data_IF_279531510301
#
_entry.id   IF_279531510301
#
_cell.length_a   1.000
_cell.length_b   1.000
_cell.length_c   1.000
_cell.angle_alpha   90.00
_cell.angle_beta   90.00
_cell.angle_gamma   90.00
#
_symmetry.space_group_name_H-M   'P 1'
#
loop_
_entity.id
_entity.type
_entity.pdbx_description
1 polymer ?
#
# COMPACT_ATOMS: atom_id res chain seq x y z
N UNK A 1 -39.98 -50.58 -28.01
CA UNK A 1 -38.74 -50.75 -28.34
C UNK A 1 -37.61 -49.48 -28.24
N UNK A 2 -36.56 -50.06 -27.38
CA UNK A 2 -35.54 -48.28 -27.28
C UNK A 2 -35.03 -48.23 -28.28
N UNK A 3 -34.89 -47.05 -28.70
CA UNK A 3 -33.77 -46.69 -29.59
C UNK A 3 -33.25 -45.39 -28.88
N UNK A 4 -31.85 -45.58 -28.53
CA UNK A 4 -30.86 -44.65 -27.68
C UNK A 4 -30.83 -43.48 -28.53
N UNK A 5 -30.46 -42.06 -27.51
CA UNK A 5 -30.11 -41.29 -28.05
C UNK A 5 -28.37 -41.03 -28.29
N UNK A 6 -28.43 -40.52 -29.47
CA UNK A 6 -26.96 -40.12 -29.76
C UNK A 6 -25.80 -39.52 -28.75
N UNK A 7 -24.42 -39.72 -28.80
CA UNK A 7 -23.88 -39.33 -27.43
C UNK A 7 -23.47 -37.78 -27.57
N UNK A 8 -23.99 -36.73 -27.61
CA UNK A 8 -23.69 -35.51 -26.96
C UNK A 8 -21.62 -35.65 -27.30
N UNK A 9 -20.82 -35.14 -28.14
CA UNK A 9 -19.36 -35.30 -27.73
C UNK A 9 -19.15 -33.74 -26.86
N UNK A 10 -18.74 -34.69 -25.87
CA UNK A 10 -18.02 -34.04 -24.35
C UNK A 10 -16.67 -33.86 -25.11
N UNK A 11 -16.82 -32.42 -25.58
CA UNK A 11 -15.44 -31.97 -26.02
C UNK A 11 -14.18 -31.85 -24.65
N UNK A 12 -13.29 -32.20 -24.58
CA UNK A 12 -12.41 -32.79 -23.90
C UNK A 12 -12.03 -31.46 -23.25
N UNK A 13 -12.58 -30.78 -22.46
CA UNK A 13 -11.67 -29.73 -21.62
C UNK A 13 -11.08 -29.76 -20.80
N UNK A 14 -10.69 -30.90 -20.35
CA UNK A 14 -9.53 -31.20 -19.07
C UNK A 14 -8.20 -31.29 -19.92
N UNK A 15 -7.36 -30.27 -20.64
CA UNK A 15 -6.37 -30.32 -21.00
C UNK A 15 -5.38 -29.43 -20.45
N UNK A 16 -5.23 -29.75 -19.06
CA UNK A 16 -4.17 -28.95 -18.53
C UNK A 16 -3.17 -28.75 -19.12
N UNK A 17 -3.16 -27.19 -19.65
CA UNK A 17 -2.28 -26.71 -20.47
C UNK A 17 -0.76 -26.50 -20.06
N UNK A 18 0.61 -26.92 -20.46
CA UNK A 18 1.40 -27.16 -19.92
C UNK A 18 1.71 -25.58 -19.71
N UNK A 19 2.21 -25.92 -18.34
CA UNK A 19 2.56 -24.92 -17.73
C UNK A 19 3.75 -24.07 -18.40
N UNK A 20 4.80 -25.38 -18.74
CA UNK A 20 5.89 -24.92 -19.40
C UNK A 20 5.82 -24.16 -20.82
N UNK A 21 4.95 -24.89 -21.69
CA UNK A 21 4.72 -23.89 -22.57
C UNK A 21 4.74 -22.84 -22.55
N UNK A 22 3.29 -22.34 -21.99
CA UNK A 22 3.06 -20.81 -21.23
C UNK A 22 4.04 -20.28 -21.06
N UNK A 23 4.71 -20.70 -19.89
CA UNK A 23 6.16 -19.72 -19.46
C UNK A 23 7.22 -19.48 -20.95
N UNK A 24 7.60 -20.71 -22.21
CA UNK A 24 7.75 -20.20 -22.95
C UNK A 24 7.39 -19.25 -24.22
N UNK A 25 5.95 -19.18 -24.17
CA UNK A 25 5.28 -18.24 -25.05
C UNK A 25 5.50 -16.73 -24.50
N UNK A 26 5.77 -16.65 -22.53
CA UNK A 26 5.33 -15.61 -21.90
C UNK A 26 7.34 -15.00 -21.96
N UNK A 27 8.27 -16.63 -22.41
CA UNK A 27 9.61 -16.14 -22.70
C UNK A 27 9.85 -15.28 -23.85
N UNK A 28 9.55 -15.87 -25.22
CA UNK A 28 9.41 -15.53 -26.59
C UNK A 28 8.55 -14.22 -26.43
N UNK A 29 7.71 -13.92 -26.06
CA UNK A 29 6.96 -12.75 -25.86
C UNK A 29 8.06 -11.69 -25.44
N UNK A 30 7.89 -11.88 -24.49
CA UNK A 30 9.39 -10.67 -23.88
C UNK A 30 10.49 -10.43 -24.62
N UNK A 31 11.29 -11.20 -25.05
CA UNK A 31 12.10 -10.94 -26.13
C UNK A 31 11.68 -10.25 -27.68
N UNK A 32 10.61 -10.38 -27.90
CA UNK A 32 9.73 -9.39 -29.17
C UNK A 32 9.61 -8.27 -28.69
N UNK A 33 9.10 -8.27 -27.50
CA UNK A 33 8.43 -7.03 -27.00
C UNK A 33 9.89 -6.09 -26.69
N UNK A 34 10.86 -6.54 -26.39
CA UNK A 34 12.31 -5.73 -26.28
C UNK A 34 13.00 -5.37 -27.54
N UNK A 35 12.76 -6.92 -28.29
CA UNK A 35 13.01 -5.98 -29.86
C UNK A 35 12.68 -5.10 -30.93
N UNK A 36 11.29 -4.70 -30.05
CA UNK A 36 10.10 -3.85 -30.50
C UNK A 36 10.26 -2.23 -29.55
N UNK A 37 11.30 -2.55 -28.74
CA UNK A 37 11.12 -1.17 -28.12
C UNK A 37 12.93 -0.63 -28.53
N UNK A 38 13.62 -1.55 -28.72
CA UNK A 38 14.91 -1.41 -29.47
C UNK A 38 14.53 -0.27 -30.71
N UNK A 39 13.45 -0.96 -31.70
CA UNK A 39 13.53 -0.38 -33.24
C UNK A 39 12.51 0.95 -33.10
N UNK A 40 11.72 0.79 -31.88
CA UNK A 40 10.63 1.96 -32.19
C UNK A 40 11.13 3.28 -31.20
N UNK A 41 11.45 4.36 -31.75
CA UNK A 41 11.85 5.66 -31.12
C UNK A 41 10.57 6.28 -29.76
N UNK A 42 9.57 6.15 -30.55
CA UNK A 42 8.25 6.61 -29.89
C UNK A 42 8.60 6.29 -28.08
N UNK A 43 8.39 5.35 -27.95
CA UNK A 43 8.48 4.92 -26.42
C UNK A 43 9.69 4.62 -25.72
N UNK A 44 10.78 5.13 -26.29
CA UNK A 44 12.24 4.92 -25.92
C UNK A 44 12.47 6.05 -25.47
N UNK A 45 11.69 7.79 -26.46
CA UNK A 45 11.70 9.04 -25.67
C UNK A 45 10.21 9.13 -24.58
N UNK A 46 9.45 8.40 -24.48
CA UNK A 46 9.05 8.41 -23.15
C UNK A 46 9.62 7.74 -22.20
N UNK A 47 10.37 6.88 -22.21
CA UNK A 47 11.21 6.11 -21.35
C UNK A 47 12.30 7.18 -20.41
N UNK A 48 12.55 8.33 -21.29
CA UNK A 48 13.92 9.12 -21.35
C UNK A 48 13.31 9.86 -20.99
N UNK A 49 12.10 10.88 -21.42
CA UNK A 49 11.16 12.08 -20.19
C UNK A 49 11.17 11.48 -19.29
N UNK A 50 11.21 10.31 -18.46
CA UNK A 50 10.38 9.72 -17.41
C UNK A 50 11.75 9.24 -16.52
N UNK A 51 13.04 9.41 -17.13
CA UNK A 51 14.40 8.94 -16.75
C UNK A 51 14.41 7.47 -16.75
N UNK A 52 13.93 6.72 -17.23
CA UNK A 52 13.75 5.56 -17.13
C UNK A 52 14.50 5.10 -18.72
N UNK A 53 14.91 5.74 -19.42
CA UNK A 53 16.03 5.75 -21.14
C UNK A 53 16.67 4.82 -20.86
N UNK A 54 17.61 4.44 -19.61
CA UNK A 54 18.53 3.45 -19.37
C UNK A 54 17.98 2.26 -19.19
N UNK A 55 16.81 2.02 -18.90
CA UNK A 55 16.31 0.52 -19.73
C UNK A 55 16.39 -0.48 -20.84
N UNK A 56 16.66 1.03 -21.97
CA UNK A 56 16.64 0.12 -23.33
C UNK A 56 17.89 -0.66 -23.75
N UNK A 57 19.12 0.41 -23.52
CA UNK A 57 20.38 0.40 -23.37
C UNK A 57 21.38 -1.22 -22.84
N UNK A 58 20.67 -1.74 -22.16
CA UNK A 58 21.79 -2.24 -20.53
C UNK A 58 20.70 -3.52 -20.45
N UNK A 59 21.11 -4.79 -19.94
CA UNK A 59 20.63 -5.55 -19.64
C UNK A 59 20.26 -5.46 -18.18
N UNK A 60 18.91 -4.98 -17.92
CA UNK A 60 18.51 -4.88 -16.35
C UNK A 60 17.72 -6.06 -16.11
N UNK A 61 17.46 -6.13 -15.24
CA UNK A 61 16.76 -7.21 -14.64
C UNK A 61 14.84 -7.19 -15.05
N UNK A 62 14.63 -5.77 -15.07
CA UNK A 62 13.35 -5.54 -15.62
C UNK A 62 12.56 -5.81 -16.79
N UNK A 63 13.67 -6.15 -17.61
CA UNK A 63 13.14 -6.75 -19.09
C UNK A 63 12.07 -5.60 -19.65
N UNK A 64 12.10 -4.47 -19.95
CA UNK A 64 10.85 -3.59 -20.08
C UNK A 64 11.11 -3.50 -21.36
N UNK A 65 9.81 -3.62 -22.35
CA UNK A 65 9.61 -3.97 -23.95
C UNK A 65 8.48 -3.03 -24.63
N UNK A 66 7.72 -3.23 -25.54
CA UNK A 66 7.31 -2.25 -26.52
C UNK A 66 6.00 -3.06 -27.40
N UNK A 67 4.89 -2.98 -27.02
CA UNK A 67 4.22 -3.94 -27.34
C UNK A 67 3.29 -2.59 -28.82
N UNK A 68 3.62 -2.71 -30.28
CA UNK A 68 3.20 -1.91 -31.08
C UNK A 68 1.85 -1.61 -31.97
N UNK A 69 1.78 -0.78 -32.33
CA UNK A 69 0.30 -0.26 -32.81
C UNK A 69 -0.55 -1.09 -33.95
N UNK A 70 -0.12 -2.56 -33.39
CA UNK A 70 -0.57 -3.67 -34.67
C UNK A 70 -1.99 -4.11 -33.90
N UNK A 71 -2.29 -4.89 -34.69
CA UNK A 71 -3.36 -5.46 -34.25
C UNK A 71 -3.25 -7.25 -33.95
N UNK A 72 -1.92 -7.85 -34.87
CA UNK A 72 -1.69 -9.20 -34.94
C UNK A 72 0.03 -9.79 -34.44
N UNK A 73 0.52 -8.76 -34.64
CA UNK A 73 1.79 -8.77 -34.86
C UNK A 73 3.01 -9.55 -33.90
N UNK A 74 2.26 -9.50 -32.52
CA UNK A 74 2.97 -10.49 -31.58
C UNK A 74 2.60 -11.95 -32.05
N UNK A 75 0.87 -12.04 -32.09
CA UNK A 75 0.14 -13.59 -32.52
C UNK A 75 0.90 -14.20 -33.61
N UNK A 76 1.00 -13.31 -34.60
CA UNK A 76 2.01 -13.97 -35.45
C UNK A 76 2.91 -14.37 -35.38
N UNK A 77 3.98 -13.36 -35.06
CA UNK A 77 5.23 -13.73 -34.90
C UNK A 77 5.66 -15.48 -33.71
N UNK A 78 4.37 -15.16 -32.91
CA UNK A 78 4.16 -16.49 -31.40
C UNK A 78 4.32 -17.67 -32.66
N UNK A 79 2.78 -18.12 -33.45
CA UNK A 79 2.14 -18.95 -34.63
C UNK A 79 3.39 -19.44 -34.99
N UNK A 80 4.51 -18.07 -35.92
CA UNK A 80 5.71 -18.70 -36.38
C UNK A 80 6.59 -19.40 -35.42
N UNK A 81 6.43 -19.96 -34.84
CA UNK A 81 7.28 -20.38 -32.77
C UNK A 81 6.53 -21.43 -33.27
N UNK A 82 5.56 -21.84 -33.68
CA UNK A 82 4.65 -23.01 -33.31
C UNK A 82 3.77 -22.98 -31.81
N UNK A 83 3.81 -22.19 -31.40
CA UNK A 83 2.66 -21.92 -30.30
C UNK A 83 1.34 -21.78 -30.24
N UNK A 84 0.50 -22.58 -30.11
CA UNK A 84 -0.55 -23.02 -30.27
C UNK A 84 -1.76 -21.87 -30.22
N UNK A 85 -2.76 -21.76 -30.92
CA UNK A 85 -3.62 -20.40 -30.56
C UNK A 85 -4.63 -20.46 -29.30
N UNK A 86 -4.30 -21.79 -28.47
CA UNK A 86 -5.27 -22.09 -27.39
C UNK A 86 -3.94 -21.72 -26.24
N UNK A 87 -2.52 -21.80 -26.47
CA UNK A 87 -1.80 -21.18 -25.15
C UNK A 87 -1.20 -19.41 -25.31
N UNK A 88 -1.31 -19.04 -26.70
CA UNK A 88 -1.46 -17.93 -26.53
C UNK A 88 -2.53 -17.16 -25.96
N UNK A 89 -3.46 -17.91 -25.98
CA UNK A 89 -4.98 -17.51 -25.09
C UNK A 89 -4.77 -17.49 -23.56
N UNK A 90 -4.43 -18.24 -23.55
CA UNK A 90 -4.40 -18.84 -22.30
C UNK A 90 -3.28 -18.12 -21.28
N UNK A 91 -2.45 -17.88 -22.25
CA UNK A 91 -1.22 -17.07 -21.59
C UNK A 91 -1.31 -15.70 -21.77
N UNK A 92 -3.22 -15.44 -22.26
CA UNK A 92 -3.29 -14.02 -22.26
C UNK A 92 -2.51 -13.12 -22.77
N UNK A 93 -1.55 -13.12 -24.11
CA UNK A 93 -0.79 -12.84 -24.96
C UNK A 93 -1.76 -12.33 -26.10
N UNK A 94 -2.91 -12.89 -26.87
CA UNK A 94 -3.60 -12.92 -27.87
C UNK A 94 -5.41 -12.92 -26.88
N UNK A 95 -5.74 -12.47 -28.08
CA UNK A 95 -7.70 -12.74 -27.50
C UNK A 95 -8.41 -12.69 -28.65
N UNK A 96 -9.53 -13.69 -29.31
CA UNK A 96 -10.21 -14.00 -30.27
C UNK A 96 -10.95 -12.63 -30.32
N UNK A 97 -11.26 -12.38 -31.87
CA UNK A 97 -12.09 -11.53 -32.35
C UNK A 97 -13.65 -11.29 -31.63
N UNK A 98 -14.51 -10.71 -31.31
CA UNK A 98 -15.82 -10.66 -31.21
C UNK A 98 -16.67 -11.20 -32.76
N UNK A 99 -16.16 -11.24 -33.62
CA UNK A 99 -17.51 -11.41 -34.70
C UNK A 99 -16.43 -13.23 -35.52
N UNK A 100 -15.41 -13.46 -35.10
CA UNK A 100 -14.54 -14.83 -35.60
C UNK A 100 -13.77 -15.04 -34.54
N UNK A 101 -13.69 -16.11 -33.50
CA UNK A 101 -12.96 -16.51 -32.35
C UNK A 101 -11.54 -17.35 -33.04
N UNK A 102 -11.64 -17.45 -34.17
CA UNK A 102 -10.46 -18.20 -34.46
C UNK A 102 -9.15 -17.49 -35.32
N UNK A 103 -10.10 -15.99 -35.22
CA UNK A 103 -9.15 -14.74 -35.44
C UNK A 103 -8.68 -14.31 -34.24
N UNK A 104 -7.29 -14.78 -34.09
CA UNK A 104 -6.49 -13.80 -32.93
C UNK A 104 -6.14 -12.34 -32.97
N UNK A 105 -6.18 -11.43 -31.88
CA UNK A 105 -5.38 -10.49 -32.27
C UNK A 105 -4.69 -10.32 -30.55
N UNK A 106 -3.98 -9.11 -30.62
CA UNK A 106 -2.65 -9.38 -29.52
C UNK A 106 -3.49 -8.34 -28.70
N UNK A 107 -3.04 -8.73 -26.76
CA UNK A 107 -3.88 -8.28 -25.85
C UNK A 107 -3.77 -6.85 -25.83
N UNK A 108 -1.91 -6.64 -25.71
CA UNK A 108 -1.28 -5.55 -25.68
C UNK A 108 -1.08 -4.63 -27.22
N UNK A 109 -1.41 -3.83 -27.38
CA UNK A 109 -1.12 -2.86 -28.16
C UNK A 109 -1.07 -1.00 -28.28
N UNK A 110 0.11 -0.80 -28.80
CA UNK A 110 0.95 0.69 -28.21
C UNK A 110 1.18 0.71 -26.62
N UNK A 111 1.61 -0.01 -26.58
CA UNK A 111 2.11 -0.22 -25.04
C UNK A 111 3.24 -0.37 -24.42
N UNK A 112 4.44 0.39 -23.29
CA UNK A 112 5.26 0.33 -22.62
C UNK A 112 4.58 -1.18 -21.91
N UNK A 113 5.47 -2.49 -22.23
CA UNK A 113 5.30 -3.82 -21.34
C UNK A 113 6.27 -3.71 -20.46
N UNK A 114 6.15 -4.07 -19.39
CA UNK A 114 6.78 -4.61 -18.20
C UNK A 114 6.47 -6.16 -17.44
N UNK A 115 7.33 -7.03 -18.12
CA UNK A 115 6.83 -8.40 -17.31
C UNK A 115 6.87 -8.63 -16.00
N UNK A 116 5.86 -9.60 -15.45
CA UNK A 116 5.62 -9.61 -14.12
C UNK A 116 6.33 -11.24 -14.34
N UNK A 117 6.41 -10.89 -12.93
CA UNK A 117 7.58 -12.74 -12.71
C UNK A 117 7.55 -13.22 -11.51
N UNK A 118 6.99 -14.26 -11.91
CA UNK A 118 7.60 -15.57 -10.36
C UNK A 118 8.48 -15.59 -9.08
N UNK A 119 8.37 -15.77 -7.69
CA UNK A 119 9.48 -16.11 -7.48
C UNK A 119 10.90 -16.93 -7.88
N UNK A 120 10.17 -17.59 -8.80
CA UNK A 120 11.59 -18.46 -9.52
C UNK A 120 12.03 -17.74 -10.84
N UNK A 121 11.26 -16.28 -10.91
CA UNK A 121 11.86 -15.70 -11.83
C UNK A 121 11.49 -15.74 -13.48
N UNK A 122 10.38 -16.65 -13.47
CA UNK A 122 10.17 -17.24 -15.37
C UNK A 122 8.66 -16.19 -15.45
N UNK A 123 8.51 -15.42 -16.64
CA UNK A 123 7.76 -14.29 -16.63
C UNK A 123 5.96 -15.17 -16.59
N UNK A 124 5.43 -14.99 -15.64
CA UNK A 124 4.21 -15.47 -15.59
C UNK A 124 3.23 -14.01 -16.01
N UNK A 125 2.92 -12.58 -16.59
CA UNK A 125 2.24 -11.90 -17.17
C UNK A 125 3.13 -10.84 -17.46
N UNK A 126 2.24 -9.91 -17.97
CA UNK A 126 2.32 -8.34 -18.64
C UNK A 126 1.66 -7.59 -18.16
N UNK A 127 2.22 -6.17 -17.27
CA UNK A 127 1.78 -5.21 -17.50
C UNK A 127 1.71 -3.98 -18.58
N UNK A 128 1.00 -3.31 -18.94
CA UNK A 128 0.99 -2.91 -20.48
C UNK A 128 0.71 -1.42 -20.30
N UNK A 129 1.56 -0.18 -20.17
CA UNK A 129 1.32 1.33 -20.19
C UNK A 129 1.22 2.02 -21.72
N UNK A 130 -0.64 2.64 -21.53
CA UNK A 130 -0.96 2.94 -23.19
C UNK A 130 0.48 4.58 -23.32
N UNK A 131 0.38 4.67 -24.67
CA UNK A 131 1.23 5.53 -24.99
C UNK A 131 0.15 6.92 -24.48
N UNK A 132 0.92 7.97 -24.30
CA UNK A 132 -0.05 9.38 -23.88
C UNK A 132 -0.68 9.78 -24.70
N UNK A 133 -0.12 9.62 -26.56
CA UNK A 133 -0.69 9.59 -27.68
C UNK A 133 -2.52 8.91 -27.66
N UNK A 134 -2.40 7.58 -27.25
CA UNK A 134 -3.76 6.76 -27.37
C UNK A 134 -4.31 6.98 -26.07
N UNK A 135 -3.75 7.42 -25.12
CA UNK A 135 -4.74 8.09 -23.53
C UNK A 135 -5.50 9.60 -24.49
N UNK A 136 -4.81 9.96 -24.99
CA UNK A 136 -5.55 11.59 -25.54
C UNK A 136 -6.53 11.32 -26.95
N UNK A 137 -6.06 10.10 -27.46
CA UNK A 137 -7.21 10.00 -28.45
C UNK A 137 -8.34 9.21 -27.45
N UNK A 138 -8.16 8.23 -26.89
CA UNK A 138 -9.26 7.75 -26.44
C UNK A 138 -8.99 7.60 -24.50
N UNK A 139 -9.82 8.68 -24.07
CA UNK A 139 -9.87 9.18 -22.47
C UNK A 139 -10.46 7.98 -21.63
N UNK A 140 -11.06 6.91 -22.25
CA UNK A 140 -11.44 5.77 -21.87
C UNK A 140 -10.89 4.43 -21.95
N UNK A 141 -9.79 4.57 -22.80
CA UNK A 141 -8.25 3.41 -23.23
C UNK A 141 -8.02 3.39 -21.89
N UNK A 142 -7.92 2.30 -20.83
CA UNK A 142 -7.11 2.34 -19.39
C UNK A 142 -5.19 2.70 -19.61
N UNK A 143 -4.58 3.34 -18.69
CA UNK A 143 -3.73 3.61 -18.55
C UNK A 143 -2.82 2.42 -18.06
N UNK A 144 -2.65 2.14 -17.64
CA UNK A 144 -2.17 0.39 -17.45
C UNK A 144 -3.35 -0.83 -17.86
N UNK A 145 -3.23 -1.72 -18.09
CA UNK A 145 -3.67 -2.93 -18.77
C UNK A 145 -2.91 -4.31 -18.17
N UNK A 146 -3.24 -5.09 -17.66
CA UNK A 146 -2.88 -6.17 -17.30
C UNK A 146 -3.34 -8.03 -17.68
N UNK A 147 -2.13 -8.18 -18.05
CA UNK A 147 -2.53 -9.53 -18.39
C UNK A 147 -4.22 -10.33 -17.42
N UNK A 148 -4.74 -10.84 -18.36
CA UNK A 148 -6.27 -11.80 -16.75
C UNK A 148 -5.67 -12.62 -16.50
N UNK A 149 -6.68 -13.23 -15.40
CA UNK A 149 -6.26 -14.35 -14.44
C UNK A 149 -5.67 -15.45 -15.74
N UNK A 150 -4.66 -16.32 -15.08
CA UNK A 150 -4.04 -17.57 -16.07
C UNK A 150 -3.86 -18.73 -14.98
N UNK A 151 -3.06 -19.57 -15.27
CA UNK A 151 -2.82 -20.75 -14.35
C UNK A 151 -1.41 -20.00 -13.76
N UNK A 152 -1.03 -19.65 -14.52
CA UNK A 152 0.63 -19.07 -14.15
C UNK A 152 0.82 -17.45 -13.39
N UNK A 153 -0.63 -17.03 -13.58
CA UNK A 153 -0.61 -15.69 -12.90
C UNK A 153 -1.69 -15.14 -12.24
N UNK A 154 -1.96 -14.60 -11.06
CA UNK A 154 -2.86 -14.47 -9.84
C UNK A 154 -2.75 -13.01 -9.29
N UNK A 155 -3.35 -12.19 -9.92
CA UNK A 155 -2.88 -10.72 -9.61
C UNK A 155 -3.02 -10.44 -7.78
N UNK A 156 -3.15 -11.00 -6.97
CA UNK A 156 -3.52 -11.16 -5.73
C UNK A 156 -2.36 -11.74 -5.07
N UNK A 157 -1.50 -12.40 -5.96
CA UNK A 157 -0.98 -13.30 -5.10
C UNK A 157 1.12 -12.98 -5.79
N UNK A 158 1.31 -11.86 -6.64
CA UNK A 158 2.38 -11.71 -7.22
C UNK A 158 2.64 -10.28 -6.73
N UNK A 159 3.79 -9.50 -6.62
CA UNK A 159 4.12 -8.24 -6.62
C UNK A 159 5.37 -7.88 -7.42
N UNK A 160 5.08 -6.89 -8.32
CA UNK A 160 5.98 -6.52 -9.25
C UNK A 160 6.62 -6.21 -8.39
N UNK A 161 8.16 -6.29 -8.90
CA UNK A 161 9.65 -5.89 -8.68
C UNK A 161 10.56 -6.79 -7.46
N UNK A 162 9.58 -7.97 -7.20
CA UNK A 162 10.28 -8.62 -6.26
C UNK A 162 11.25 -9.85 -7.04
N UNK A 163 10.96 -10.22 -8.17
CA UNK A 163 12.00 -11.34 -8.40
C UNK A 163 13.74 -10.19 -9.43
N UNK A 164 13.06 -9.41 -9.65
CA UNK A 164 14.28 -8.38 -10.04
C UNK A 164 14.79 -7.88 -9.07
N UNK A 165 14.63 -7.55 -7.37
CA UNK A 165 15.16 -7.14 -6.53
C UNK A 165 15.86 -8.15 -5.49
N UNK A 166 15.84 -9.70 -6.12
CA UNK A 166 16.10 -10.58 -4.91
C UNK A 166 17.44 -10.87 -3.93
N UNK A 167 18.58 -9.88 -4.81
CA UNK A 167 19.77 -9.60 -3.62
C UNK A 167 19.41 -8.38 -2.91
N UNK A 168 18.98 -7.24 -3.56
CA UNK A 168 18.53 -6.05 -2.73
C UNK A 168 17.61 -6.42 -1.27
N UNK A 169 16.35 -7.43 -1.27
CA UNK A 169 16.04 -8.22 -0.41
C UNK A 169 16.90 -8.95 0.51
N UNK A 170 17.57 -9.90 0.17
CA UNK A 170 18.62 -10.61 1.25
C UNK A 170 19.22 -9.55 1.82
N UNK A 171 19.93 -8.49 1.13
CA UNK A 171 20.61 -8.10 2.33
C UNK A 171 20.06 -6.54 3.10
N UNK A 172 18.44 -6.85 3.40
CA UNK A 172 18.05 -6.60 4.22
C UNK A 172 17.31 -4.79 3.75
N UNK A 173 17.64 -4.48 2.48
CA UNK A 173 16.92 -3.50 2.43
C UNK A 173 15.69 -3.09 2.78
N UNK A 174 15.33 -1.90 2.57
CA UNK A 174 13.84 -1.15 3.33
C UNK A 174 12.71 -1.87 2.96
N UNK A 175 11.42 -2.32 2.78
CA UNK A 175 10.29 -2.59 1.85
C UNK A 175 9.59 -1.39 1.77
N UNK A 176 9.53 -1.21 0.58
CA UNK A 176 8.78 -0.06 0.05
C UNK A 176 7.52 -0.42 -1.01
N UNK A 177 6.40 -0.16 -0.79
CA UNK A 177 5.20 -0.32 -1.35
C UNK A 177 4.86 0.86 -2.01
N UNK A 178 4.72 0.88 -3.14
CA UNK A 178 4.43 1.49 -4.84
C UNK A 178 3.29 1.53 -5.49
N UNK A 179 2.43 1.98 -5.90
CA UNK A 179 1.22 2.19 -7.06
C UNK A 179 1.20 0.86 -8.13
N UNK A 180 3.00 1.76 -8.87
CA UNK A 180 3.05 0.87 -10.12
C UNK A 180 4.63 0.53 -10.17
N UNK A 181 4.88 -0.26 -11.75
CA UNK A 181 5.62 -0.28 -11.94
C UNK A 181 6.73 0.64 -12.54
N UNK A 182 6.36 1.77 -12.93
CA UNK A 182 7.27 2.84 -13.16
C UNK A 182 8.08 3.63 -11.99
N UNK A 183 6.87 3.69 -10.79
CA UNK A 183 7.50 4.19 -9.31
C UNK A 183 8.53 3.03 -8.80
N UNK A 184 8.47 1.59 -8.76
CA UNK A 184 8.86 0.39 -8.42
C UNK A 184 10.14 1.29 -9.56
N UNK A 185 10.56 0.97 -10.35
CA UNK A 185 11.83 0.89 -11.33
C UNK A 185 12.23 2.23 -10.98
N UNK A 186 11.35 3.59 -10.76
CA UNK A 186 12.30 4.61 -10.45
C UNK A 186 13.01 4.68 -9.15
N UNK A 187 12.78 3.94 -7.75
CA UNK A 187 13.01 4.03 -6.64
C UNK A 187 14.07 2.77 -6.80
N UNK A 188 14.06 2.01 -7.63
CA UNK A 188 15.24 1.10 -8.35
C UNK A 188 16.53 1.62 -8.65
N UNK A 189 16.19 2.48 -9.19
CA UNK A 189 17.24 3.38 -10.53
C UNK A 189 18.30 4.37 -9.38
N UNK A 190 16.87 4.90 -8.11
CA UNK A 190 17.54 6.24 -7.39
C UNK A 190 18.81 5.58 -6.45
N UNK A 191 18.90 4.20 -6.51
CA UNK A 191 19.82 3.83 -5.85
C UNK A 191 20.66 2.79 -6.20
N UNK A 192 20.50 2.56 -7.18
CA UNK A 192 21.35 2.26 -8.58
C UNK A 192 22.70 3.07 -8.93
N UNK A 193 24.12 2.13 -8.44
CA UNK A 193 25.42 2.72 -8.58
C UNK A 193 25.35 3.67 -6.96
N UNK A 194 24.74 3.31 -5.88
CA UNK A 194 25.15 4.77 -4.58
C UNK A 194 26.17 3.45 -4.04
N UNK A 195 25.92 2.34 -4.15
CA UNK A 195 26.62 1.31 -3.39
C UNK A 195 26.00 0.68 -1.69
N UNK A 196 25.20 2.05 -1.83
CA UNK A 196 24.98 2.12 -0.39
C UNK A 196 23.39 1.45 -0.02
N UNK A 197 23.18 0.79 0.80
CA UNK A 197 21.71 -0.36 1.60
C UNK A 197 20.73 0.84 1.32
N UNK A 198 19.63 0.50 1.07
CA UNK A 198 18.74 1.22 0.40
C UNK A 198 17.17 0.97 0.25
N UNK A 199 16.38 0.96 -0.47
CA UNK A 199 15.10 0.83 -0.89
C UNK A 199 14.90 -0.65 -1.90
N UNK A 200 13.79 -1.68 -1.68
CA UNK A 200 13.36 -2.63 -2.09
C UNK A 200 12.27 -2.17 -2.41
N UNK A 201 11.48 -1.17 -3.58
CA UNK A 201 10.10 -1.01 -4.07
C UNK A 201 9.46 -1.86 -4.79
N UNK A 202 8.18 -2.14 -4.62
CA UNK A 202 7.34 -3.43 -4.92
C UNK A 202 5.78 -2.65 -5.01
N UNK A 203 5.30 -3.49 -6.26
CA UNK A 203 3.41 -2.57 -6.91
C UNK A 203 3.00 -4.10 -6.82
N UNK A 204 1.92 -3.26 -6.62
CA UNK A 204 0.09 -4.46 -6.40
C UNK A 204 0.23 -4.68 -8.64
N UNK A 205 -0.16 -5.54 -8.97
CA UNK A 205 -0.11 -5.96 -10.18
C UNK A 205 -1.72 -5.28 -11.14
N UNK A 206 -2.08 -4.02 -10.58
CA UNK A 206 -3.01 -3.26 -11.02
C UNK A 206 -4.57 -3.55 -10.48
N UNK A 207 -4.38 -4.15 -9.72
CA UNK A 207 -4.98 -4.82 -8.49
C UNK A 207 -5.36 -3.80 -7.09
N UNK A 208 -6.13 -3.79 -6.13
CA UNK A 208 -6.04 -3.34 -5.08
C UNK A 208 -5.27 -4.28 -3.72
N UNK A 209 -4.08 -4.09 -3.50
CA UNK A 209 -2.82 -4.65 -2.38
C UNK A 209 -4.21 -5.68 -1.35
N UNK A 210 -3.46 -6.77 -1.58
CA UNK A 210 -4.32 -7.79 -1.13
C UNK A 210 -3.29 -8.58 0.63
N UNK A 211 -4.09 -9.59 0.72
CA UNK A 211 -3.40 -9.73 2.40
C UNK A 211 -2.13 -11.13 1.50
N UNK A 212 -2.49 -11.55 0.64
CA UNK A 212 -1.45 -12.49 0.57
C UNK A 212 -0.32 -11.57 -0.42
N UNK A 213 -0.02 -10.39 -0.43
CA UNK A 213 0.77 -9.31 -0.79
C UNK A 213 1.45 -8.88 0.20
N UNK A 214 0.46 -8.51 1.34
CA UNK A 214 0.72 -8.08 2.28
C UNK A 214 2.09 -9.31 3.42
N UNK A 215 1.71 -10.47 3.08
CA UNK A 215 2.49 -11.07 3.66
C UNK A 215 3.64 -11.91 2.71
N UNK A 216 4.07 -11.40 1.73
CA UNK A 216 4.95 -11.40 0.98
C UNK A 216 6.01 -9.84 1.48
N UNK A 217 5.15 -9.09 1.90
CA UNK A 217 6.39 -8.09 2.02
C UNK A 217 6.41 -8.09 3.65
N UNK A 218 5.83 -8.71 4.56
CA UNK A 218 6.25 -8.91 5.61
C UNK A 218 7.13 -10.54 5.79
N UNK A 219 7.16 -11.21 4.98
CA UNK A 219 8.46 -11.94 4.64
C UNK A 219 10.05 -11.69 4.21
N UNK A 220 9.92 -10.17 3.71
CA UNK A 220 11.16 -9.55 3.57
C UNK A 220 11.90 -9.11 4.51
N UNK A 221 13.50 -9.60 4.89
CA UNK A 221 14.41 -9.22 6.24
C UNK A 221 13.94 -7.96 6.69
N UNK A 222 14.22 -6.84 5.56
CA UNK A 222 13.93 -5.21 5.80
C UNK A 222 12.97 -4.62 6.48
N UNK A 223 11.85 -5.78 6.50
CA UNK A 223 10.36 -5.43 7.28
C UNK A 223 10.79 -4.94 9.10
N UNK A 224 11.51 -5.53 9.58
CA UNK A 224 11.35 -5.72 10.88
C UNK A 224 12.18 -4.62 11.42
N UNK A 225 12.73 -3.15 10.46
CA UNK A 225 12.91 -2.17 11.00
C UNK A 225 11.73 -1.13 10.31
N UNK A 226 11.43 -0.80 9.36
CA UNK A 226 9.91 -0.23 8.71
C UNK A 226 9.50 -1.65 7.89
N UNK A 227 8.46 -0.52 7.21
CA UNK A 227 7.78 -0.79 5.88
C UNK A 227 7.32 0.65 5.29
N UNK A 228 7.88 0.79 4.47
CA UNK A 228 7.31 2.30 3.79
C UNK A 228 6.64 2.49 2.47
N UNK A 229 4.91 3.16 3.08
CA UNK A 229 4.16 3.21 1.70
C UNK A 229 4.27 4.54 1.36
N UNK A 230 4.29 4.65 -0.15
CA UNK A 230 5.06 5.68 -1.12
C UNK A 230 3.90 5.68 -2.19
N UNK A 231 2.63 5.41 -1.83
CA UNK A 231 1.30 6.42 -2.54
C UNK A 231 1.71 7.70 -3.07
N UNK A 232 0.40 7.62 -3.97
CA UNK A 232 0.10 9.20 -4.69
C UNK A 232 -0.76 9.99 -3.49
N UNK A 233 -0.44 11.27 -3.49
CA UNK A 233 -1.36 11.67 -2.76
C UNK A 233 -2.84 12.18 -2.92
N UNK A 234 -3.68 11.39 -3.64
CA UNK A 234 -4.68 11.69 -3.94
C UNK A 234 -5.86 10.58 -3.29
N UNK A 235 -6.96 10.69 -4.00
CA UNK A 235 -7.60 10.37 -2.67
C UNK A 235 -7.81 8.27 -3.38
N UNK A 236 -7.96 7.99 -4.27
CA UNK A 236 -7.43 6.46 -4.42
C UNK A 236 -6.04 6.41 -3.92
N UNK A 237 -4.95 6.75 -4.04
CA UNK A 237 -3.68 6.87 -3.19
C UNK A 237 -3.60 6.55 -1.46
N UNK A 238 -4.77 7.45 -0.90
CA UNK A 238 -5.05 7.61 0.36
C UNK A 238 -5.82 6.29 0.69
N UNK A 239 -7.06 6.01 0.02
CA UNK A 239 -7.40 4.98 0.50
C UNK A 239 -6.75 3.33 0.23
N UNK A 240 -6.01 3.41 -0.75
CA UNK A 240 -4.97 2.61 -0.72
C UNK A 240 -3.84 2.09 0.42
N UNK A 241 -3.45 3.43 0.67
CA UNK A 241 -2.79 3.56 1.69
C UNK A 241 -3.47 2.98 2.97
N UNK A 242 -4.53 3.31 3.74
CA UNK A 242 -6.01 3.08 4.64
C UNK A 242 -5.84 1.65 4.70
N UNK A 243 -5.48 1.10 3.27
CA UNK A 243 -5.88 -0.18 3.51
C UNK A 243 -4.35 -0.82 3.46
N UNK A 244 -3.38 -0.55 3.16
CA UNK A 244 -2.06 -1.02 3.34
C UNK A 244 -1.76 -1.29 5.29
N UNK A 245 -2.43 0.01 5.73
CA UNK A 245 -1.93 0.20 6.78
C UNK A 245 -2.69 -1.16 7.33
N UNK A 246 -4.36 -1.28 7.35
CA UNK A 246 -4.65 -2.24 7.90
C UNK A 246 -4.23 -3.90 7.97
N UNK A 247 -3.35 -4.07 6.42
CA UNK A 247 -3.45 -5.50 6.61
C UNK A 247 -1.92 -5.78 6.81
N UNK A 248 -1.39 -4.76 6.75
CA UNK A 248 0.14 -4.70 7.40
C UNK A 248 0.25 -5.00 9.16
N UNK A 249 -0.40 -3.71 9.75
CA UNK A 249 -0.57 -3.96 10.95
C UNK A 249 -1.05 -5.50 11.57
N UNK A 250 -0.51 -6.37 11.81
CA UNK A 250 -0.57 -7.27 12.27
C UNK A 250 0.05 -7.34 13.71
N UNK A 251 -0.81 -8.02 15.45
CA UNK A 251 -0.74 -8.15 16.37
C UNK A 251 0.60 -9.11 16.18
N UNK A 252 1.67 -8.23 17.00
CA UNK A 252 3.20 -8.90 17.33
C UNK A 252 3.94 -8.97 16.13
N UNK A 253 3.21 -8.28 14.60
CA UNK A 253 4.62 -7.46 14.10
C UNK A 253 5.18 -6.59 14.36
N UNK A 254 6.57 -6.81 14.03
CA UNK A 254 8.13 -5.85 14.55
C UNK A 254 7.77 -5.30 12.86
N UNK A 255 8.45 -3.86 13.49
CA UNK A 255 8.59 -3.07 12.56
C UNK A 255 7.95 -2.15 12.42
N UNK A 256 7.95 -0.58 11.99
CA UNK A 256 7.51 0.66 11.51
C UNK A 256 6.32 0.54 10.50
N UNK A 257 5.63 1.21 10.44
CA UNK A 257 4.85 1.56 9.07
C UNK A 257 4.88 2.93 9.35
N UNK A 258 5.25 3.26 8.16
CA UNK A 258 5.84 4.59 7.63
C UNK A 258 4.84 4.94 6.24
N UNK A 259 4.53 6.23 6.31
CA UNK A 259 4.40 7.00 4.77
C UNK A 259 5.43 8.02 4.70
N UNK A 260 5.54 7.82 2.87
CA UNK A 260 6.77 8.47 2.75
C UNK A 260 5.69 10.01 2.01
N UNK A 261 6.76 10.99 2.43
CA UNK A 261 5.87 12.35 2.03
C UNK A 261 6.67 12.89 1.04
N UNK A 262 5.46 13.24 0.00
CA UNK A 262 6.26 13.56 -1.47
C UNK A 262 5.75 15.38 -1.47
N UNK A 263 6.52 15.84 -2.14
CA UNK A 263 5.61 17.63 -2.56
C UNK A 263 3.96 16.79 -3.38
N UNK A 264 3.61 18.22 -3.36
CA UNK A 264 1.90 17.60 -3.97
C UNK A 264 2.14 17.26 -5.80
N UNK A 265 1.37 16.25 -5.37
CA UNK A 265 1.31 16.22 -6.76
C UNK A 265 2.66 15.65 -7.72
N UNK A 266 3.64 14.93 -6.98
CA UNK A 266 4.58 14.62 -6.90
C UNK A 266 4.61 13.01 -7.09
N UNK A 267 5.09 12.17 -8.12
CA UNK A 267 5.31 10.25 -7.51
C UNK A 267 6.60 10.22 -7.50
N UNK A 268 7.06 8.89 -7.49
CA UNK A 268 8.60 8.44 -7.39
C UNK A 268 8.73 8.71 -9.13
N UNK A 269 8.63 8.39 -9.49
CA UNK A 269 8.90 8.43 -11.38
C UNK A 269 9.24 9.80 -11.47
N UNK A 270 8.22 10.55 -11.33
CA UNK A 270 8.09 12.27 -11.62
C UNK A 270 9.33 12.55 -11.02
N UNK A 271 9.50 12.33 -9.39
CA UNK A 271 11.02 12.43 -8.98
C UNK A 271 11.76 12.47 -9.56
N UNK A 272 12.03 10.80 -9.83
CA UNK A 272 12.77 11.26 -10.49
C UNK A 272 13.42 11.98 -11.71
N UNK A 273 12.57 12.10 -12.52
CA UNK A 273 13.09 13.04 -13.80
C UNK A 273 13.34 14.27 -13.10
N UNK A 274 13.02 14.80 -12.01
CA UNK A 274 13.43 16.30 -11.58
C UNK A 274 15.15 16.53 -11.31
N UNK A 275 15.53 17.57 -11.96
CA UNK A 275 17.20 17.76 -11.00
C UNK A 275 17.25 17.46 -10.03
N UNK A 276 18.73 16.72 -9.77
CA UNK A 276 18.83 15.97 -8.08
C UNK A 276 17.44 14.86 -7.78
N UNK A 277 17.12 14.72 -9.00
CA UNK A 277 15.51 13.57 -8.10
C UNK A 277 16.34 12.38 -7.82
N UNK A 278 17.20 11.46 -7.93
CA UNK A 278 17.74 10.39 -7.10
C UNK A 278 18.28 10.90 -5.98
N UNK A 279 18.62 11.85 -5.60
CA UNK A 279 18.83 12.47 -4.24
C UNK A 279 17.64 12.75 -3.72
N UNK A 280 16.56 13.11 -4.36
CA UNK A 280 15.30 13.62 -3.73
C UNK A 280 14.11 12.96 -3.06
N UNK A 281 14.15 11.46 -4.04
CA UNK A 281 13.92 10.48 -4.72
C UNK A 281 14.03 9.41 -3.11
N UNK A 282 16.12 9.21 -2.70
CA UNK A 282 16.17 9.27 -1.71
C UNK A 282 15.92 9.37 -0.65
N UNK A 283 15.88 10.79 -0.13
CA UNK A 283 15.79 11.40 1.46
C UNK A 283 14.58 11.28 1.46
N UNK A 284 13.19 11.34 0.30
CA UNK A 284 11.48 11.54 1.02
C UNK A 284 11.52 10.16 1.72
N UNK A 285 12.26 8.69 0.98
CA UNK A 285 11.88 7.94 1.90
C UNK A 285 12.72 7.29 2.84
N UNK A 286 13.75 8.18 3.38
CA UNK A 286 14.61 8.11 4.15
C UNK A 286 14.48 8.84 5.28
N UNK A 287 14.07 10.22 4.87
CA UNK A 287 14.01 11.29 5.91
C UNK A 287 12.77 12.13 6.18
N UNK A 288 11.98 11.96 4.97
CA UNK A 288 10.43 12.42 5.12
C UNK A 288 9.29 11.26 4.97
N UNK A 289 9.22 11.36 6.31
CA UNK A 289 8.08 10.00 6.35
C UNK A 289 7.71 10.13 7.74
N UNK A 290 6.68 9.62 7.85
CA UNK A 290 5.75 10.19 8.86
C UNK A 290 5.22 8.78 9.52
N UNK A 291 4.63 8.17 10.64
CA UNK A 291 4.04 6.60 10.78
C UNK A 291 3.09 7.18 10.36
N UNK A 292 2.62 5.87 9.20
CA UNK A 292 1.60 5.33 8.60
C UNK A 292 0.05 5.88 9.21
N UNK A 293 -0.14 5.57 10.27
CA UNK A 293 -1.21 5.17 11.03
C UNK A 293 -1.53 7.10 11.22
N UNK A 294 -0.48 7.71 11.06
CA UNK A 294 -1.11 9.51 11.40
C UNK A 294 -1.87 9.66 9.96
N UNK A 295 -1.27 9.25 9.15
CA UNK A 295 -1.84 9.47 7.52
C UNK A 295 -3.08 8.96 7.91
N UNK A 296 -3.50 7.82 8.13
CA UNK A 296 -4.76 6.96 8.36
C UNK A 296 -5.59 7.56 8.42
N UNK A 297 -5.46 8.37 9.95
CA UNK A 297 -6.26 9.44 10.98
C UNK A 297 -6.44 10.69 9.64
N UNK A 298 -5.46 11.07 9.08
CA UNK A 298 -5.54 12.85 8.54
C UNK A 298 -6.89 11.94 7.28
N UNK A 299 -6.52 11.21 6.88
CA UNK A 299 -7.10 11.02 5.64
C UNK A 299 -8.70 10.82 6.25
N UNK A 300 -9.32 9.87 7.07
CA UNK A 300 -10.19 9.75 7.76
C UNK A 300 -10.85 11.17 8.73
N UNK A 301 -10.25 12.00 8.84
CA UNK A 301 -10.40 13.43 8.69
C UNK A 301 -10.92 13.96 7.64
N UNK A 302 -10.20 14.10 7.00
CA UNK A 302 -10.40 15.03 5.03
C UNK A 302 -11.72 14.20 4.79
N UNK A 303 -11.90 12.49 4.68
CA UNK A 303 -13.16 12.03 4.50
C UNK A 303 -14.59 13.00 5.34
N UNK A 304 -14.46 12.95 6.41
CA UNK A 304 -15.69 13.34 7.49
C UNK A 304 -15.81 15.09 6.77
N UNK A 305 -14.78 16.10 6.86
CA UNK A 305 -14.70 17.57 6.20
C UNK A 305 -15.39 17.06 4.96
N UNK A 306 -14.86 16.25 3.98
CA UNK A 306 -15.34 16.58 2.81
C UNK A 306 -17.24 15.85 2.57
N UNK A 307 -18.01 15.74 3.64
CA UNK A 307 -18.99 15.15 3.91
C UNK A 307 -19.33 16.43 4.78
N UNK A 308 -19.06 16.92 5.75
CA UNK A 308 -19.46 18.30 5.97
C UNK A 308 -18.55 19.20 6.58
N UNK A 309 -17.99 20.24 5.91
CA UNK A 309 -17.11 20.97 5.89
C UNK A 309 -16.94 22.05 6.76
N UNK A 310 -18.14 22.52 7.84
CA UNK A 310 -18.50 23.31 8.77
C UNK A 310 -18.20 22.04 9.88
N UNK A 311 -17.74 20.95 9.76
CA UNK A 311 -17.70 20.10 11.29
C UNK A 311 -17.05 20.47 12.36
N UNK A 312 -15.84 21.24 12.24
CA UNK A 312 -14.86 21.51 12.96
C UNK A 312 -15.38 23.00 13.83
N UNK A 313 -16.43 24.02 13.13
CA UNK A 313 -16.96 25.15 13.18
C UNK A 313 -17.05 25.19 14.88
N UNK A 314 -17.95 24.03 15.28
CA UNK A 314 -18.74 24.21 16.75
C UNK A 314 -18.15 23.34 17.09
N UNK A 315 -18.22 23.53 18.18
CA UNK A 315 -17.60 22.61 19.63
C UNK A 315 -18.58 21.11 19.81
N UNK A 316 -19.26 20.87 19.25
CA UNK A 316 -19.96 19.28 19.16
C UNK A 316 -19.40 19.20 17.79
N UNK A 317 -19.32 19.67 16.83
CA UNK A 317 -19.10 18.86 15.79
C UNK A 317 -17.18 18.09 15.91
N UNK A 318 -16.08 19.08 16.72
CA UNK A 318 -14.76 18.80 16.59
C UNK A 318 -14.68 17.48 18.14
N UNK A 319 -15.59 17.22 19.09
CA UNK A 319 -15.55 16.74 19.74
C UNK A 319 -16.27 15.31 18.70
N UNK A 320 -17.46 14.96 17.85
CA UNK A 320 -17.77 14.20 17.14
C UNK A 320 -16.38 13.32 16.33
N UNK A 321 -15.81 14.41 15.33
CA UNK A 321 -14.73 14.22 14.77
C UNK A 321 -13.71 13.26 15.74
N UNK A 322 -13.36 14.13 17.43
CA UNK A 322 -12.39 13.15 17.74
C UNK A 322 -12.95 12.25 18.39
N UNK A 323 -14.30 11.95 18.94
CA UNK A 323 -15.00 11.05 18.99
C UNK A 323 -14.89 9.67 17.85
N UNK A 324 -15.14 10.14 16.65
CA UNK A 324 -14.49 8.80 15.63
C UNK A 324 -13.34 9.04 15.46
N UNK A 325 -12.64 9.14 15.57
CA UNK A 325 -10.85 8.96 15.60
C UNK A 325 -10.16 8.43 16.26
N UNK A 326 -10.93 8.67 17.59
CA UNK A 326 -10.09 7.77 18.73
C UNK A 326 -9.94 6.63 18.75
N UNK A 327 -10.49 5.99 17.98
CA UNK A 327 -10.54 4.17 18.64
C UNK A 327 -9.42 3.70 17.64
N UNK A 328 -8.75 4.79 16.70
CA UNK A 328 -7.40 4.28 15.99
C UNK A 328 -6.23 4.49 16.99
N UNK A 329 -6.49 4.95 18.35
CA UNK A 329 -5.33 4.93 19.33
C UNK A 329 -5.10 3.69 19.25
N UNK A 330 -6.02 2.43 19.89
CA UNK A 330 -5.55 1.48 19.80
C UNK A 330 -4.69 0.48 18.85
N UNK A 331 -4.71 1.31 17.58
CA UNK A 331 -3.76 0.24 16.44
C UNK A 331 -2.46 0.82 16.60
N UNK A 332 -2.16 1.80 17.56
CA UNK A 332 -0.44 1.95 17.77
C UNK A 332 -0.04 1.19 18.31
N UNK A 333 1.46 0.97 17.66
CA UNK A 333 2.38 0.27 17.97
C UNK A 333 3.04 -0.11 19.70
N UNK A 334 2.81 0.89 20.11
CA UNK A 334 3.03 1.09 21.59
C UNK A 334 2.27 2.12 22.39
N UNK A 335 2.51 2.14 23.94
CA UNK A 335 2.19 3.38 24.51
C UNK A 335 2.70 5.08 23.86
N UNK A 336 4.13 4.69 23.40
CA UNK A 336 4.46 6.36 23.27
C UNK A 336 3.86 7.13 21.97
N UNK A 337 4.05 6.15 20.94
CA UNK A 337 3.09 6.28 19.76
C UNK A 337 1.28 6.44 19.99
N UNK A 338 0.68 5.61 20.81
CA UNK A 338 -0.26 6.33 21.01
C UNK A 338 -0.81 7.83 21.98
N UNK A 339 0.31 8.01 22.32
CA UNK A 339 0.27 9.36 23.20
C UNK A 339 0.06 10.46 22.25
N UNK A 340 1.07 10.39 21.07
CA UNK A 340 1.77 10.94 20.01
C UNK A 340 0.35 11.33 19.22
N UNK A 341 -0.23 10.05 18.62
CA UNK A 341 -1.47 10.06 18.27
C UNK A 341 -2.81 10.44 18.80
N UNK A 342 -2.51 10.39 20.05
CA UNK A 342 -4.01 11.16 21.05
C UNK A 342 -4.02 12.86 21.16
N UNK A 343 -2.25 12.95 20.60
CA UNK A 343 -1.89 14.66 20.56
C UNK A 343 -2.76 15.16 19.44
N UNK A 344 -1.93 14.27 18.37
CA UNK A 344 -2.07 14.62 16.62
C UNK A 344 -3.58 14.72 16.45
N UNK A 345 -4.46 13.99 17.11
CA UNK A 345 -6.50 14.24 17.04
C UNK A 345 -6.37 15.07 18.02
N UNK A 346 -6.20 15.52 18.93
CA UNK A 346 -6.31 16.63 19.80
C UNK A 346 -6.35 18.38 18.64
N UNK A 347 -4.87 17.95 18.30
CA UNK A 347 -4.50 19.37 17.13
C UNK A 347 -5.48 19.20 15.73
N UNK A 348 -5.69 18.11 15.07
CA UNK A 348 -6.63 17.84 13.94
C UNK A 348 -7.81 18.24 13.79
N UNK A 349 -8.62 18.20 15.11
CA UNK A 349 -9.84 17.83 15.11
C UNK A 349 -10.12 19.52 16.30
N UNK A 350 -8.98 19.80 16.79
CA UNK A 350 -9.29 21.25 17.55
C UNK A 350 -10.20 21.35 19.14
N UNK A 351 -10.52 20.17 19.93
CA UNK A 351 -11.27 19.77 21.10
C UNK A 351 -10.45 21.25 21.96
N UNK A 352 -9.24 21.08 22.04
CA UNK A 352 -8.49 21.93 22.90
C UNK A 352 -8.42 23.20 22.97
N UNK A 353 -8.59 23.43 22.26
CA UNK A 353 -8.89 25.54 21.97
C UNK A 353 -9.58 25.62 23.04
N UNK A 354 -10.59 25.31 23.88
CA UNK A 354 -10.65 25.94 25.02
C UNK A 354 -11.37 24.74 26.16
N UNK A 355 -10.43 23.62 26.21
CA UNK A 355 -10.39 22.89 27.23
C UNK A 355 -9.13 22.22 27.67
N UNK A 356 -8.89 22.13 29.23
CA UNK A 356 -7.57 22.03 29.73
C UNK A 356 -6.93 20.36 29.87
N UNK A 357 -8.00 19.32 29.07
CA UNK A 357 -7.54 17.59 28.92
C UNK A 357 -8.21 17.40 27.43
N UNK A 358 -7.40 18.04 26.71
CA UNK A 358 -7.84 17.08 25.00
C UNK A 358 -7.42 15.78 25.21
N UNK A 359 -6.06 15.66 25.86
CA UNK A 359 -5.50 14.60 25.30
C UNK A 359 -6.22 13.16 26.35
N UNK A 360 -6.71 13.37 27.74
CA UNK A 360 -7.77 12.47 28.46
C UNK A 360 -9.04 12.34 27.85
N UNK A 361 -9.83 13.20 27.01
CA UNK A 361 -10.57 13.11 26.39
C UNK A 361 -10.59 11.76 25.32
N UNK A 362 -9.35 12.24 24.20
CA UNK A 362 -9.59 11.38 23.14
C UNK A 362 -8.86 9.85 24.13
N UNK A 363 -7.97 9.60 25.35
CA UNK A 363 -7.55 8.69 25.44
C UNK A 363 -9.27 8.01 26.02
N UNK A 364 -9.96 8.90 27.31
CA UNK A 364 -10.92 8.25 27.22
C UNK A 364 -12.02 7.63 26.58
N UNK A 365 -11.92 8.35 24.87
CA UNK A 365 -12.85 7.64 23.53
C UNK A 365 -12.31 6.81 23.26
N UNK A 366 -11.11 6.36 23.28
CA UNK A 366 -10.70 5.17 22.90
C UNK A 366 -10.66 3.93 23.93
N UNK A 367 -10.46 4.17 25.26
CA UNK A 367 -11.27 3.00 26.17
C UNK A 367 -12.51 2.89 26.28
N UNK A 368 -13.46 3.60 26.16
CA UNK A 368 -14.51 3.77 25.88
C UNK A 368 -15.61 2.86 24.09
N UNK A 369 -14.44 2.60 23.18
CA UNK A 369 -14.68 2.20 22.23
C UNK A 369 -14.12 0.85 22.52
N UNK A 370 -12.93 0.50 23.42
CA UNK A 370 -12.89 -0.79 23.17
C UNK A 370 -13.79 -1.57 24.45
N UNK A 371 -14.10 -1.13 25.45
CA UNK A 371 -15.39 -1.58 25.99
C UNK A 371 -16.28 -2.05 25.10
N UNK A 372 -16.99 -1.21 24.06
CA UNK A 372 -18.08 -1.84 23.66
C UNK A 372 -17.69 -2.97 22.44
N UNK A 373 -15.96 -2.63 21.97
CA UNK A 373 -16.24 -4.23 21.34
C UNK A 373 -16.27 -4.96 22.04
N UNK A 374 -15.56 -5.23 23.36
CA UNK A 374 -15.89 -6.20 24.27
C UNK A 374 -16.88 -6.69 24.59
N UNK A 375 -17.34 -5.65 24.98
CA UNK A 375 -18.72 -6.17 25.80
C UNK A 375 -19.85 -6.85 24.78
N UNK A 376 -19.60 -7.48 23.22
CA UNK A 376 -20.28 -7.33 22.48
C UNK A 376 -19.69 -8.91 21.94
N UNK A 377 -19.25 -9.82 22.61
CA UNK A 377 -19.53 -11.28 22.91
C UNK A 377 -21.11 -11.62 22.30
N UNK A 378 -21.12 -12.52 21.33
CA UNK A 378 -22.37 -13.42 20.80
C UNK A 378 -23.22 -13.97 21.58
N UNK A 379 -23.67 -13.78 22.49
CA UNK A 379 -24.61 -14.84 23.16
C UNK A 379 -25.02 -16.05 22.67
N UNK A 380 -24.07 -16.97 22.68
CA UNK A 380 -24.25 -18.18 22.29
C UNK A 380 -23.64 -19.30 22.67
N UNK A 381 -24.14 -20.07 24.33
CA UNK A 381 -23.90 -21.18 24.83
C UNK A 381 -25.55 -21.65 25.60
N UNK A 382 -26.30 -22.02 25.02
CA UNK A 382 -27.45 -22.09 25.54
C UNK A 382 -27.93 -22.23 26.99
N UNK A 383 -29.28 -21.95 27.17
CA UNK A 383 -29.88 -22.11 28.18
C UNK A 383 -31.39 -22.54 27.43
N UNK A 384 -31.19 -24.51 28.01
CA UNK A 384 -32.29 -25.39 28.10
C UNK A 384 -33.03 -24.91 29.34
N UNK A 385 -34.05 -24.69 28.88
CA UNK A 385 -35.39 -24.75 29.79
C UNK A 385 -35.40 -25.91 30.92
N UNK A 386 -35.64 -25.44 31.95
CA UNK A 386 -36.54 -26.14 32.82
C UNK A 386 -37.11 -25.24 33.69
N UNK A 387 -38.17 -25.60 34.25
CA UNK A 387 -38.83 -25.19 35.21
C UNK A 387 -39.12 -24.99 36.51
N UNK A 388 -39.59 -23.85 36.52
CA UNK A 388 -40.53 -23.67 38.62
C UNK A 388 -39.55 -23.76 39.75
N UNK A 389 -39.97 -23.19 40.79
CA UNK A 389 -40.60 -22.56 41.82
C UNK A 389 -39.72 -22.71 42.80
N UNK A 390 -39.91 -21.85 44.07
CA UNK A 390 -39.49 -21.98 45.67
C UNK A 390 -38.70 -20.53 45.91
N UNK A 391 -39.06 -19.91 46.81
CA UNK A 391 -38.79 -19.13 47.88
C UNK A 391 -38.36 -17.86 48.13
N UNK A 392 -38.94 -17.07 48.54
CA UNK A 392 -38.29 -15.45 48.78
C UNK A 392 -38.04 -15.84 50.16
N UNK A 393 -36.73 -15.53 50.92
CA UNK A 393 -36.65 -14.63 52.08
C UNK A 393 -36.03 -12.65 51.95
N UNK A 394 -36.49 -12.68 52.79
CA UNK A 394 -36.28 -11.11 52.89
C UNK A 394 -34.84 -10.47 53.07
N UNK A 395 -34.10 -9.42 52.93
CA UNK A 395 -33.59 -8.43 52.98
C UNK A 395 -32.64 -8.40 53.96
N UNK A 396 -31.12 -8.84 54.20
CA UNK A 396 -30.86 -8.33 55.75
C UNK A 396 -29.41 -7.07 55.54
N UNK A 397 -29.58 -6.50 56.67
CA UNK A 397 -29.02 -5.36 56.44
C UNK A 397 -27.58 -5.50 57.44
N UNK A 398 -26.39 -4.88 56.51
CA UNK A 398 -25.59 -4.76 57.32
C UNK A 398 -24.65 -3.75 57.13
N UNK A 399 -23.76 -2.43 56.81
CA UNK A 399 -23.68 -1.34 58.37
C UNK A 399 -23.36 -0.03 57.15
N UNK A 400 -22.77 1.42 57.83
CA UNK A 400 -22.38 2.14 56.78
C UNK A 400 -21.09 2.31 57.11
N UNK A 401 -20.26 2.76 55.76
CA UNK A 401 -18.92 3.00 55.77
C UNK A 401 -18.30 4.20 56.36
N UNK A 402 -17.16 3.70 57.66
CA UNK A 402 -16.87 4.41 58.19
C UNK A 402 -15.58 5.51 57.55
N UNK A 403 -16.07 6.59 58.02
CA UNK A 403 -15.56 8.40 57.47
C UNK A 403 -13.69 8.39 57.31
N UNK A 404 -12.94 8.33 56.52
CA UNK A 404 -11.52 8.50 56.72
C UNK A 404 -11.32 9.74 56.90
N UNK A 405 -9.92 10.25 57.32
CA UNK A 405 -9.98 11.56 58.03
C UNK A 405 -9.20 12.47 56.95
N UNK A 406 -9.78 13.47 56.71
CA UNK A 406 -9.24 14.53 55.82
C UNK A 406 -7.75 15.03 56.27
N UNK A 407 -7.05 14.96 55.36
CA UNK A 407 -5.04 15.96 55.75
C UNK A 407 -6.13 17.34 55.26
N UNK A 408 -5.30 18.30 56.56
CA UNK A 408 -5.91 19.91 56.45
C UNK A 408 -4.95 20.52 55.18
N UNK A 409 -5.30 21.01 54.58
CA UNK A 409 -5.09 22.38 53.17
C UNK A 409 -4.07 23.60 53.81
N UNK A 410 -3.04 23.60 53.51
CA UNK A 410 -2.49 24.39 53.72
C UNK A 410 -2.66 25.39 52.67
N UNK A 411 -3.19 26.50 53.94
CA UNK A 411 -3.16 27.88 53.45
C UNK A 411 -1.49 28.68 52.99
N UNK A 412 -1.58 28.92 51.28
CA UNK A 412 -0.18 29.85 50.93
C UNK A 412 -0.72 31.65 52.09
N UNK A 413 0.24 32.26 52.22
CA UNK A 413 0.17 33.66 52.84
C UNK A 413 1.14 34.19 51.47
N UNK A 414 0.57 34.56 50.67
CA UNK A 414 1.40 35.74 49.26
C UNK A 414 2.00 36.99 50.54
N UNK A 415 2.30 36.78 51.64
CA UNK A 415 3.04 37.75 52.12
C UNK A 415 4.78 37.61 53.19
N UNK A 416 5.65 36.94 51.94
CA UNK A 416 6.76 37.06 52.51
C UNK A 416 7.77 37.18 51.12
N UNK A 417 8.92 37.75 50.99
CA UNK A 417 9.83 38.37 49.64
C UNK A 417 11.24 37.28 50.01
N UNK A 418 11.69 36.66 49.40
CA UNK A 418 13.26 36.28 49.10
C UNK A 418 13.61 34.95 48.74
N UNK A 419 15.18 35.28 47.92
CA UNK A 419 16.21 35.64 47.63
C UNK A 419 16.31 35.92 45.70
N UNK A 420 17.16 36.85 45.43
CA UNK A 420 17.49 37.15 44.14
C UNK A 420 18.93 36.42 44.01
N UNK A 421 19.44 36.44 42.85
CA UNK A 421 20.67 36.11 42.26
C UNK A 421 21.23 34.72 42.73
N UNK A 422 22.00 34.07 41.81
CA UNK A 422 23.33 34.66 40.83
C UNK A 422 23.11 33.59 39.66
N UNK A 423 22.83 34.25 38.21
CA UNK A 423 23.21 33.91 36.59
C UNK A 423 25.03 33.39 36.50
N UNK A 424 24.91 32.14 36.17
CA UNK A 424 26.53 32.26 35.78
C UNK A 424 26.54 31.88 34.11
N UNK A 425 27.12 32.94 33.77
CA UNK A 425 27.48 32.50 32.26
C UNK A 425 28.57 31.70 32.01
N UNK A 426 28.88 31.24 31.31
CA UNK A 426 30.09 30.14 30.91
C UNK A 426 30.99 30.76 29.49
N UNK A 427 31.98 30.84 29.95
CA UNK A 427 32.90 31.68 29.18
C UNK A 427 33.06 31.16 27.44
N UNK A 428 33.24 31.94 26.47
CA UNK A 428 33.67 31.80 25.37
C UNK A 428 34.96 31.55 25.02
N UNK A 429 35.19 30.62 24.06
CA UNK A 429 36.65 30.40 23.60
C UNK A 429 36.42 31.07 21.98
N UNK A 430 37.67 31.90 21.72
CA UNK A 430 37.85 32.38 20.48
C UNK A 430 39.61 32.17 20.38
N UNK A 431 40.23 31.28 19.59
CA UNK A 431 41.09 31.53 19.28
C UNK A 431 41.56 30.35 17.70
N UNK A 432 41.39 31.20 16.77
CA UNK A 432 42.51 31.46 15.47
C UNK A 432 43.43 30.51 14.81
N UNK A 433 42.79 31.08 13.59
CA UNK A 433 43.58 30.47 12.35
C UNK A 433 44.80 30.46 12.68
N UNK A 434 45.34 28.88 11.96
CA UNK A 434 46.24 29.30 10.83
C UNK A 434 46.05 28.08 9.98
#
# INVERSE_FOLDING_TARGET
MMASPDPVRAGNTDREHDPRRLLAANEAAVAWFRGQLAATEEPRRYLTSRALGTLVDREWPWRVGYAPRTWSALTDHLRGMDFSPEDLVVAGLSKPTRDNPDRLIDVFRDRIIFPIRDPDGHVAAFIGRASDRSLTADPQLPKYLNTHESPLYHKDKLLFGVAEQQDRIRAGWQPVLVEGPADTIAIWLSYSRSGLPGAVAVAPCGTAFGAAQAAILRSMPGCRDAIVVAFDADPAGRRAADTAFDLLRQPGAQGRLLAAEFATGADPADLLARPNGRAQLRAALRHQTRPLLFAVVDHHLDRLLGRSPQLLDDIGGRYEAARILSPRVLDAAGPGEAYRLAQHIVERTRIAERSHDGIGTVMAYAADGLLRQIGHFPAGLDSGSADSNVGRPRPSAVPPLRSVPTAPRALADPSRPGPAYISQRGPRQQRRIA
#
